data_IF_556427815209
#
_entry.id   IF_556427815209
#
_cell.length_a   1.000
_cell.length_b   1.000
_cell.length_c   1.000
_cell.angle_alpha   90.00
_cell.angle_beta   90.00
_cell.angle_gamma   90.00
#
_symmetry.space_group_name_H-M   'P 1'
#
loop_
_entity.id
_entity.type
_entity.pdbx_description
1 polymer ?
#
# COMPACT_ATOMS: atom_id res chain seq x y z
N UNK A 1 -33.50 23.23 13.12
CA UNK A 1 -32.89 22.16 11.89
C UNK A 1 -31.58 22.82 11.19
N UNK A 2 -31.31 23.44 10.92
CA UNK A 2 -29.98 24.22 10.39
C UNK A 2 -28.91 23.71 10.93
N UNK A 3 -29.12 24.27 12.49
CA UNK A 3 -27.92 23.97 12.76
C UNK A 3 -27.40 22.50 13.21
N UNK A 4 -28.41 21.43 13.48
CA UNK A 4 -28.07 20.06 13.28
C UNK A 4 -27.46 19.70 12.35
N UNK A 5 -28.48 19.91 11.12
CA UNK A 5 -27.50 19.53 9.67
C UNK A 5 -26.07 19.85 9.33
N UNK A 6 -26.05 21.15 10.31
CA UNK A 6 -24.42 21.68 9.67
C UNK A 6 -23.38 20.74 10.57
N UNK A 7 -23.78 20.35 11.89
CA UNK A 7 -23.24 19.27 13.12
C UNK A 7 -22.97 18.23 12.09
N UNK A 8 -24.03 17.82 11.70
CA UNK A 8 -24.23 16.50 10.49
C UNK A 8 -23.09 16.33 9.65
N UNK A 9 -23.28 17.75 8.95
CA UNK A 9 -22.50 17.32 7.74
C UNK A 9 -20.75 17.68 8.17
N UNK A 10 -20.66 18.38 9.09
CA UNK A 10 -18.80 18.64 9.98
C UNK A 10 -18.89 17.11 10.54
N UNK A 11 -19.20 16.21 11.23
CA UNK A 11 -19.09 14.93 11.89
C UNK A 11 -19.03 14.02 10.58
N UNK A 12 -19.48 14.18 9.66
CA UNK A 12 -19.90 12.80 8.11
C UNK A 12 -18.05 13.56 7.69
N UNK A 13 -18.17 15.01 7.08
CA UNK A 13 -16.72 15.66 6.87
C UNK A 13 -15.53 14.44 7.49
N UNK A 14 -15.43 14.62 8.67
CA UNK A 14 -14.31 13.97 9.86
C UNK A 14 -13.97 12.73 9.05
N UNK A 15 -15.80 12.43 9.38
CA UNK A 15 -15.42 10.57 9.12
C UNK A 15 -14.46 10.47 7.80
N UNK A 16 -15.31 11.18 6.50
CA UNK A 16 -14.70 10.98 5.28
C UNK A 16 -13.32 11.43 5.45
N UNK A 17 -12.39 12.38 5.92
CA UNK A 17 -11.39 12.65 5.83
C UNK A 17 -10.23 11.73 6.79
N UNK A 18 -11.36 11.22 8.02
CA UNK A 18 -10.10 9.75 8.22
C UNK A 18 -10.48 8.54 7.50
N UNK A 19 -11.55 8.52 6.64
CA UNK A 19 -11.44 7.12 5.87
C UNK A 19 -10.55 6.94 4.54
N UNK A 20 -10.49 8.47 4.17
CA UNK A 20 -9.43 8.52 3.19
C UNK A 20 -7.96 8.49 3.46
N UNK A 21 -8.23 9.44 4.74
CA UNK A 21 -6.29 9.39 4.94
C UNK A 21 -5.99 7.57 5.42
N UNK A 22 -6.75 6.91 5.76
CA UNK A 22 -6.26 5.44 6.20
C UNK A 22 -6.44 4.81 4.45
N UNK A 23 -7.00 4.60 3.60
CA UNK A 23 -6.71 4.62 2.32
C UNK A 23 -5.59 4.94 1.56
N UNK A 24 -5.36 6.36 1.83
CA UNK A 24 -3.86 7.06 1.46
C UNK A 24 -2.94 5.85 1.84
N UNK A 25 -2.60 5.81 3.21
CA UNK A 25 -1.79 5.26 3.70
C UNK A 25 -1.64 3.78 3.73
N UNK A 26 -2.51 3.20 3.38
CA UNK A 26 -2.46 1.54 2.61
C UNK A 26 -1.83 1.42 1.64
N UNK A 27 -2.69 2.46 0.67
CA UNK A 27 -1.74 2.33 -0.60
C UNK A 27 -0.11 2.85 -1.01
N UNK A 28 -0.20 3.72 0.05
CA UNK A 28 1.62 4.15 0.12
C UNK A 28 2.16 2.79 0.64
N UNK A 29 1.40 2.10 2.17
CA UNK A 29 2.27 1.12 2.29
C UNK A 29 2.37 -0.66 1.49
N UNK A 30 1.36 -0.49 0.57
CA UNK A 30 1.31 -1.68 -1.03
C UNK A 30 2.39 -1.12 -1.80
N UNK A 31 2.72 0.31 -2.11
CA UNK A 31 3.30 0.71 -2.81
C UNK A 31 5.15 0.45 -2.40
N UNK A 32 5.17 1.04 -0.87
CA UNK A 32 6.74 0.75 -0.78
C UNK A 32 6.95 -0.71 -0.75
N UNK A 33 6.15 -1.78 -0.64
CA UNK A 33 6.07 -3.30 0.15
C UNK A 33 6.93 -3.68 -1.48
N UNK A 34 6.18 -2.96 -2.89
CA UNK A 34 6.25 -3.50 -3.80
C UNK A 34 8.22 -3.31 -4.68
N UNK A 35 8.49 -2.24 -3.69
CA UNK A 35 10.01 -1.61 -4.24
C UNK A 35 10.86 -2.51 -3.35
N UNK A 36 10.16 -2.83 -1.80
CA UNK A 36 10.83 -3.25 -0.52
C UNK A 36 10.98 -5.00 -1.25
N UNK A 37 9.97 -5.30 -1.93
CA UNK A 37 10.00 -6.95 -2.38
C UNK A 37 10.98 -7.16 -3.34
N UNK A 38 10.93 -6.27 -4.16
CA UNK A 38 12.31 -5.81 -5.52
C UNK A 38 13.54 -6.31 -4.89
N UNK A 39 13.84 -5.01 -3.76
CA UNK A 39 15.04 -5.38 -3.61
C UNK A 39 15.69 -6.50 -3.05
N UNK A 40 14.69 -6.93 -2.13
CA UNK A 40 14.60 -8.49 -1.12
C UNK A 40 15.22 -9.49 -2.41
N UNK A 41 14.65 -9.52 -3.70
CA UNK A 41 14.70 -10.18 -4.59
C UNK A 41 16.13 -10.29 -5.20
N UNK A 42 16.75 -8.56 -5.30
CA UNK A 42 17.68 -8.68 -6.29
C UNK A 42 18.79 -8.85 -5.51
N UNK A 43 18.87 -8.79 -3.99
CA UNK A 43 20.16 -8.98 -2.96
C UNK A 43 19.96 -10.70 -2.62
N UNK A 44 18.91 -11.31 -2.61
CA UNK A 44 18.56 -12.71 -2.96
C UNK A 44 19.18 -13.29 -4.24
N UNK A 45 18.99 -12.48 -5.30
CA UNK A 45 19.74 -13.19 -6.64
C UNK A 45 21.52 -13.08 -6.81
N UNK A 46 22.13 -12.19 -5.80
CA UNK A 46 23.77 -11.77 -5.52
C UNK A 46 24.23 -12.94 -5.11
N UNK A 47 23.28 -13.89 -4.20
CA UNK A 47 23.99 -14.88 -3.59
C UNK A 47 24.37 -16.37 -4.54
N UNK A 48 23.34 -16.39 -5.66
CA UNK A 48 23.05 -17.29 -6.66
C UNK A 48 24.21 -16.77 -7.48
N UNK A 49 24.23 -15.75 -8.00
CA UNK A 49 25.03 -15.14 -8.86
C UNK A 49 26.60 -14.93 -8.69
N UNK A 50 26.91 -14.87 -6.85
CA UNK A 50 28.01 -15.06 -6.49
C UNK A 50 28.73 -16.97 -6.76
N UNK A 51 28.17 -17.83 -6.38
CA UNK A 51 27.70 -19.09 -6.86
C UNK A 51 28.28 -19.25 -8.48
N UNK A 52 27.05 -19.04 -9.16
CA UNK A 52 27.05 -19.27 -10.79
C UNK A 52 28.70 -18.32 -10.75
N UNK A 53 29.43 -17.14 -10.66
CA UNK A 53 30.33 -17.25 -11.06
C UNK A 53 31.51 -18.27 -10.81
N UNK A 54 31.69 -18.56 -9.66
CA UNK A 54 32.86 -19.26 -9.11
C UNK A 54 32.34 -20.67 -9.83
N UNK A 55 31.31 -21.39 -9.95
CA UNK A 55 31.33 -22.53 -10.64
C UNK A 55 31.50 -22.22 -12.20
N UNK A 56 31.01 -21.16 -12.63
CA UNK A 56 31.40 -20.98 -14.39
C UNK A 56 33.15 -20.60 -14.62
N UNK A 57 33.79 -20.61 -13.21
CA UNK A 57 35.24 -19.97 -13.29
C UNK A 57 36.51 -20.93 -13.22
N UNK A 58 35.52 -21.66 -12.48
CA UNK A 58 36.23 -23.39 -11.85
C UNK A 58 35.78 -24.11 -13.38
N UNK A 59 34.82 -24.03 -13.92
CA UNK A 59 34.51 -24.92 -15.44
C UNK A 59 35.12 -24.67 -16.45
N UNK A 60 36.22 -23.31 -16.80
CA UNK A 60 37.36 -22.82 -17.40
C UNK A 60 38.25 -24.34 -17.62
N UNK A 61 38.51 -24.05 -16.34
CA UNK A 61 40.10 -25.42 -15.95
C UNK A 61 39.87 -26.82 -16.88
N UNK A 62 38.62 -27.03 -17.32
CA UNK A 62 38.40 -28.41 -17.58
C UNK A 62 37.54 -27.76 -19.28
N UNK A 63 37.69 -26.94 -19.56
CA UNK A 63 37.45 -26.83 -21.03
C UNK A 63 38.69 -27.61 -22.10
N UNK A 64 37.87 -28.55 -22.97
CA UNK A 64 39.07 -29.08 -23.85
C UNK A 64 39.04 -28.22 -25.21
N UNK A 65 38.01 -27.59 -26.11
CA UNK A 65 37.51 -27.12 -26.78
C UNK A 65 37.90 -25.80 -26.92
N UNK A 66 37.99 -24.66 -27.80
CA UNK A 66 37.99 -23.42 -28.18
C UNK A 66 36.38 -22.97 -27.81
N UNK A 67 35.60 -23.93 -28.47
CA UNK A 67 33.81 -23.50 -28.28
C UNK A 67 33.36 -23.90 -27.19
N UNK A 68 33.40 -24.46 -26.11
CA UNK A 68 32.88 -24.81 -24.93
C UNK A 68 33.85 -23.40 -24.00
N UNK A 69 35.12 -23.16 -24.67
CA UNK A 69 36.08 -22.08 -23.47
C UNK A 69 35.02 -21.15 -23.76
N UNK A 70 33.99 -20.53 -24.66
CA UNK A 70 34.02 -19.29 -24.95
C UNK A 70 32.70 -19.35 -24.13
N UNK A 71 32.04 -20.58 -24.84
CA UNK A 71 30.98 -20.86 -24.13
C UNK A 71 30.54 -20.21 -22.34
N UNK A 72 31.81 -21.09 -21.66
CA UNK A 72 31.61 -21.23 -20.56
C UNK A 72 32.30 -19.65 -20.16
N UNK A 73 32.73 -19.21 -20.72
CA UNK A 73 33.60 -17.64 -20.17
C UNK A 73 32.34 -16.89 -20.58
N UNK A 74 31.54 -16.89 -21.61
CA UNK A 74 30.47 -15.81 -22.28
C UNK A 74 29.49 -16.28 -21.02
N UNK A 75 29.36 -17.54 -20.32
CA UNK A 75 28.20 -17.50 -18.77
C UNK A 75 28.79 -16.91 -17.71
N UNK A 76 30.49 -17.10 -17.56
CA UNK A 76 30.93 -16.17 -16.23
C UNK A 76 30.67 -14.79 -16.83
N UNK A 77 31.00 -14.31 -17.73
CA UNK A 77 30.91 -12.46 -17.88
C UNK A 77 29.57 -12.06 -17.66
N UNK A 78 28.56 -12.91 -18.26
CA UNK A 78 27.33 -12.61 -18.17
C UNK A 78 26.33 -12.67 -16.63
N UNK A 79 26.94 -13.27 -16.06
CA UNK A 79 26.85 -13.76 -14.89
C UNK A 79 27.04 -12.42 -13.67
N UNK A 80 28.32 -12.29 -14.23
CA UNK A 80 29.70 -11.31 -13.27
C UNK A 80 28.94 -9.66 -13.34
N UNK A 81 28.26 -9.40 -15.16
CA UNK A 81 27.71 -8.24 -15.72
C UNK A 81 26.32 -7.83 -14.98
N UNK A 82 25.42 -8.91 -14.71
CA UNK A 82 24.39 -8.72 -14.01
C UNK A 82 24.53 -8.87 -12.47
N UNK A 83 25.83 -9.38 -11.95
CA UNK A 83 26.13 -9.64 -10.36
C UNK A 83 26.18 -7.80 -10.00
N UNK A 84 27.07 -7.17 -10.92
CA UNK A 84 27.95 -5.71 -10.99
C UNK A 84 26.74 -4.53 -11.01
N UNK A 85 26.10 -4.88 -11.86
CA UNK A 85 24.73 -4.17 -12.04
C UNK A 85 23.73 -4.20 -10.91
N UNK A 86 23.40 -5.18 -10.35
CA UNK A 86 22.75 -5.23 -9.23
C UNK A 86 23.54 -4.63 -7.79
N UNK A 87 24.71 -4.93 -7.63
CA UNK A 87 25.34 -4.73 -6.46
C UNK A 87 25.01 -3.34 -6.71
N UNK A 88 25.77 -2.27 -7.10
CA UNK A 88 25.27 -0.99 -7.59
C UNK A 88 24.07 -0.17 -7.52
N UNK A 89 22.97 -1.26 -8.25
CA UNK A 89 21.87 -0.82 -7.86
C UNK A 89 21.05 -1.04 -6.43
N UNK A 90 21.79 -1.78 -5.69
CA UNK A 90 20.95 -1.97 -4.37
C UNK A 90 22.34 -0.77 -3.43
N UNK A 91 22.96 -0.34 -4.02
CA UNK A 91 23.69 0.71 -3.09
C UNK A 91 23.25 2.12 -3.60
N UNK A 92 23.09 2.49 -4.62
CA UNK A 92 22.80 3.76 -5.15
C UNK A 92 21.33 3.72 -5.88
N UNK A 93 20.78 2.88 -6.07
CA UNK A 93 19.58 2.96 -6.58
C UNK A 93 19.28 2.78 -8.03
N UNK A 94 18.32 2.28 -8.73
CA UNK A 94 18.45 2.43 -10.46
C UNK A 94 16.75 3.03 -10.95
N UNK A 95 16.52 3.27 -11.84
CA UNK A 95 15.21 3.39 -12.88
C UNK A 95 14.41 2.27 -11.75
N UNK A 96 14.52 1.60 -11.56
CA UNK A 96 13.45 0.47 -11.05
C UNK A 96 13.47 0.07 -9.18
N UNK A 97 14.20 0.23 -9.05
CA UNK A 97 14.38 0.34 -7.26
C UNK A 97 15.13 1.84 -6.68
N UNK A 98 14.28 1.84 -5.82
CA UNK A 98 15.00 3.39 -5.09
C UNK A 98 15.34 2.70 -3.58
N UNK A 99 16.40 2.82 -3.24
CA UNK A 99 17.06 2.00 -1.92
C UNK A 99 17.73 3.23 -0.85
N UNK A 100 16.88 4.67 -0.89
CA UNK A 100 17.66 6.02 -0.39
C UNK A 100 16.87 5.78 0.69
N UNK A 101 15.59 5.27 1.80
CA UNK A 101 15.22 4.83 2.55
C UNK A 101 16.11 3.64 3.34
N UNK A 102 15.98 2.43 2.69
CA UNK A 102 17.01 1.59 3.35
C UNK A 102 18.46 1.43 3.47
N UNK A 103 19.04 2.13 2.64
CA UNK A 103 20.42 2.99 2.90
C UNK A 103 20.87 3.98 3.56
N UNK A 104 19.97 4.39 4.25
CA UNK A 104 19.87 5.32 5.53
C UNK A 104 20.66 3.95 6.97
N UNK A 105 19.90 2.73 7.07
CA UNK A 105 20.32 2.34 7.56
C UNK A 105 21.95 1.86 8.17
N UNK A 106 22.72 2.62 9.04
CA UNK A 106 23.82 2.15 9.45
C UNK A 106 24.18 1.13 10.05
N UNK A 107 23.71 -0.37 10.07
CA UNK A 107 24.01 -1.67 9.63
C UNK A 107 24.12 -1.81 8.22
N UNK A 108 23.54 -1.42 7.38
CA UNK A 108 23.73 -1.72 6.07
C UNK A 108 24.78 -0.98 4.86
N UNK A 109 24.75 0.28 5.50
CA UNK A 109 25.92 0.89 5.09
C UNK A 109 27.57 0.37 6.11
N UNK A 110 27.12 -0.35 6.73
CA UNK A 110 28.24 -0.96 7.28
C UNK A 110 28.72 -2.62 6.73
N UNK A 111 27.51 -3.30 6.63
CA UNK A 111 27.77 -4.25 5.41
C UNK A 111 28.08 -4.04 4.28
N UNK A 112 27.69 -3.54 3.77
CA UNK A 112 28.19 -2.90 2.47
C UNK A 112 29.59 -2.55 2.00
N UNK A 113 29.69 -1.97 3.72
CA UNK A 113 31.70 -1.38 3.83
C UNK A 113 32.45 -3.09 3.99
N UNK A 114 31.66 -3.52 4.50
CA UNK A 114 32.35 -4.90 4.58
C UNK A 114 32.36 -6.13 3.69
N UNK A 115 31.28 -5.72 2.70
CA UNK A 115 31.64 -6.57 1.64
C UNK A 115 32.44 -6.34 0.27
N UNK A 116 32.48 -5.11 0.28
CA UNK A 116 33.19 -4.16 -0.85
C UNK A 116 35.21 -4.84 -1.09
N UNK A 117 35.46 -5.35 -0.29
CA UNK A 117 36.69 -5.95 -1.05
C UNK A 117 36.64 -7.01 -1.08
N UNK A 118 35.87 -7.83 -0.89
CA UNK A 118 35.07 -9.35 -1.29
C UNK A 118 34.79 -9.05 -2.57
N UNK A 119 33.70 -8.01 -2.91
CA UNK A 119 33.17 -7.75 -4.43
C UNK A 119 34.33 -7.51 -5.19
N UNK A 120 35.07 -6.99 -5.08
CA UNK A 120 36.14 -5.55 -5.86
C UNK A 120 37.37 -6.62 -5.89
N UNK A 121 37.33 -8.01 -5.40
CA UNK A 121 38.63 -9.49 -5.71
C UNK A 121 38.20 -9.85 -7.08
N UNK A 122 36.59 -10.31 -6.80
CA UNK A 122 36.14 -11.23 -7.50
C UNK A 122 35.51 -11.07 -8.84
N UNK A 123 35.60 -9.47 -8.98
CA UNK A 123 34.99 -8.58 -10.03
C UNK A 123 36.65 -8.61 -10.99
N UNK A 124 37.17 -8.01 -9.70
CA UNK A 124 38.90 -7.84 -10.87
C UNK A 124 39.30 -8.84 -11.39
N UNK A 125 39.14 -10.19 -10.70
CA UNK A 125 39.58 -11.46 -11.08
C UNK A 125 38.29 -12.05 -12.19
N UNK A 126 37.75 -11.63 -12.20
CA UNK A 126 36.95 -12.27 -13.84
C UNK A 126 37.34 -10.94 -14.52
N UNK A 127 37.76 -9.96 -14.44
CA UNK A 127 38.17 -8.73 -15.54
C UNK A 127 39.53 -9.33 -15.90
N UNK A 128 40.48 -10.03 -15.64
CA UNK A 128 41.74 -10.98 -15.92
C UNK A 128 40.92 -12.10 -16.64
N UNK A 129 39.98 -12.46 -16.50
CA UNK A 129 39.57 -13.88 -16.88
C UNK A 129 38.79 -13.18 -18.36
N UNK A 130 38.37 -11.73 -18.60
CA UNK A 130 37.57 -11.11 -19.68
C UNK A 130 38.69 -11.35 -20.74
N UNK A 131 40.05 -10.84 -20.50
CA UNK A 131 41.02 -10.67 -21.25
C UNK A 131 41.55 -11.78 -22.11
N UNK A 132 41.82 -13.10 -21.00
CA UNK A 132 42.32 -13.87 -21.94
C UNK A 132 41.87 -14.96 -22.88
N UNK A 133 42.31 -15.24 -24.12
CA UNK A 133 41.99 -16.10 -25.22
C UNK A 133 41.91 -17.48 -25.20
N UNK A 134 41.47 -18.23 -25.55
CA UNK A 134 41.57 -19.93 -25.71
C UNK A 134 42.74 -19.28 -26.65
N UNK A 135 43.68 -20.57 -25.83
CA UNK A 135 45.06 -21.00 -26.67
C UNK A 135 44.96 -22.46 -26.48
N UNK A 136 45.38 -23.00 -27.29
CA UNK A 136 45.21 -24.56 -27.63
C UNK A 136 46.73 -25.04 -27.01
N UNK A 137 47.53 -23.98 -26.61
CA UNK A 137 49.03 -23.94 -25.80
C UNK A 137 48.90 -22.99 -25.17
N UNK A 138 48.27 -23.43 -23.76
CA UNK A 138 48.26 -22.60 -22.61
C UNK A 138 49.56 -23.07 -22.09
N UNK A 139 50.58 -22.16 -22.08
CA UNK A 139 52.01 -22.16 -21.72
C UNK A 139 52.40 -20.82 -21.16
N UNK A 140 53.20 -20.92 -20.15
CA UNK A 140 53.68 -19.29 -19.19
C UNK A 140 52.19 -18.69 -18.94
N UNK A 141 52.77 -17.34 -18.94
CA UNK A 141 51.74 -16.37 -18.01
C UNK A 141 50.11 -16.54 -17.67
N UNK A 142 49.47 -16.71 -18.98
CA UNK A 142 48.37 -16.94 -19.22
C UNK A 142 47.45 -17.82 -18.42
N UNK A 143 47.96 -18.93 -18.34
CA UNK A 143 47.64 -20.35 -17.64
C UNK A 143 47.68 -19.61 -16.18
N UNK A 144 48.79 -19.27 -15.59
CA UNK A 144 48.99 -18.54 -13.86
C UNK A 144 47.68 -17.49 -13.82
N UNK A 145 47.56 -16.48 -15.08
CA UNK A 145 46.83 -15.61 -14.43
C UNK A 145 45.45 -16.29 -14.53
N UNK A 146 44.94 -17.26 -15.12
CA UNK A 146 43.69 -17.67 -15.01
C UNK A 146 43.33 -19.01 -13.63
N UNK A 147 44.54 -19.25 -13.68
CA UNK A 147 44.57 -19.92 -11.91
C UNK A 147 44.30 -18.98 -10.90
N UNK A 148 45.19 -18.19 -10.92
CA UNK A 148 45.11 -17.18 -9.80
C UNK A 148 43.86 -16.64 -9.98
N UNK A 149 43.35 -15.85 -11.00
CA UNK A 149 41.81 -15.12 -10.95
C UNK A 149 40.89 -16.55 -10.62
N UNK A 150 40.92 -17.75 -11.27
CA UNK A 150 39.91 -18.53 -10.39
C UNK A 150 40.71 -18.78 -8.93
N UNK A 151 41.28 -18.72 -8.44
CA UNK A 151 41.35 -19.25 -6.66
C UNK A 151 41.02 -17.92 -6.15
N UNK A 152 41.50 -16.47 -6.63
CA UNK A 152 40.94 -15.55 -6.35
C UNK A 152 39.59 -15.57 -6.00
N UNK A 153 38.42 -15.94 -6.94
CA UNK A 153 37.14 -16.21 -7.17
C UNK A 153 36.77 -17.38 -5.98
N UNK A 154 37.19 -18.24 -5.68
CA UNK A 154 36.86 -18.93 -4.98
C UNK A 154 37.09 -19.00 -3.26
N UNK A 155 37.92 -17.99 -3.02
CA UNK A 155 39.02 -17.89 -1.90
C UNK A 155 37.73 -16.34 -1.29
N UNK A 156 37.26 -15.92 -2.38
CA UNK A 156 36.37 -14.59 -1.34
C UNK A 156 34.78 -14.83 -1.50
N UNK A 157 33.95 -16.12 -2.35
CA UNK A 157 32.94 -16.40 -2.71
C UNK A 157 32.39 -16.29 -1.20
N UNK A 158 32.61 -17.19 -0.69
CA UNK A 158 31.92 -17.81 0.96
C UNK A 158 31.76 -16.91 1.75
N UNK A 159 32.84 -15.35 2.12
CA UNK A 159 33.21 -14.36 2.44
C UNK A 159 32.07 -13.35 2.03
N UNK A 160 31.57 -13.13 0.48
CA UNK A 160 30.88 -12.67 -0.11
C UNK A 160 29.52 -13.15 0.32
N UNK A 161 29.44 -14.21 0.05
CA UNK A 161 28.01 -15.11 -0.13
C UNK A 161 27.64 -14.90 1.75
N UNK A 162 28.51 -14.87 2.69
CA UNK A 162 27.54 -14.47 4.22
C UNK A 162 27.21 -13.17 4.19
N UNK A 163 28.42 -12.48 3.78
CA UNK A 163 27.76 -10.95 4.18
C UNK A 163 26.82 -10.54 3.01
N UNK A 164 26.70 -11.32 2.45
CA UNK A 164 25.60 -10.93 0.77
C UNK A 164 24.05 -11.55 1.23
N UNK A 165 24.37 -12.48 2.90
CA UNK A 165 23.23 -13.39 3.46
C UNK A 165 22.52 -12.16 4.66
N UNK A 166 23.75 -11.92 5.11
CA UNK A 166 23.03 -10.33 6.65
C UNK A 166 22.83 -9.10 5.56
N UNK A 167 23.07 -8.66 4.44
CA UNK A 167 22.42 -7.79 3.39
C UNK A 167 21.38 -8.16 3.55
N UNK A 168 20.68 -9.43 3.14
CA UNK A 168 19.11 -9.92 2.26
C UNK A 168 18.66 -10.07 3.76
N UNK A 169 18.65 -10.37 4.94
CA UNK A 169 18.15 -10.42 6.23
C UNK A 169 17.69 -9.02 6.71
N UNK A 170 18.94 -8.32 6.71
CA UNK A 170 18.73 -6.50 6.83
C UNK A 170 17.54 -6.09 6.02
N UNK A 171 18.08 -6.23 4.70
CA UNK A 171 16.72 -5.52 3.63
C UNK A 171 15.01 -6.43 4.25
N UNK A 172 15.07 -6.94 4.15
CA UNK A 172 13.48 -8.04 4.77
C UNK A 172 13.60 -7.97 6.11
N UNK A 173 14.58 -7.51 7.06
CA UNK A 173 13.93 -6.63 8.35
C UNK A 173 13.06 -5.21 8.35
N UNK A 174 14.31 -4.12 7.51
CA UNK A 174 13.71 -3.07 7.47
C UNK A 174 12.37 -2.48 6.71
N UNK A 175 12.35 -3.98 5.46
CA UNK A 175 10.97 -4.01 4.72
C UNK A 175 10.16 -4.73 5.88
N UNK A 176 9.77 -5.24 6.46
CA UNK A 176 8.86 -6.12 7.62
C UNK A 176 8.62 -4.72 8.73
N UNK A 177 9.36 -4.15 9.28
CA UNK A 177 9.81 -3.05 10.13
C UNK A 177 8.51 -2.02 9.26
N UNK A 178 8.65 -1.42 8.59
CA UNK A 178 8.02 -0.77 7.96
C UNK A 178 7.21 -0.99 7.62
N UNK A 179 6.58 -2.29 7.26
CA UNK A 179 4.93 -2.67 7.41
C UNK A 179 4.04 -2.57 8.65
N UNK A 180 4.97 -2.90 10.06
CA UNK A 180 4.27 -3.06 11.00
C UNK A 180 4.16 -1.92 11.99
N UNK A 181 4.74 -0.66 11.35
CA UNK A 181 5.15 0.40 12.21
C UNK A 181 3.49 1.31 10.88
N UNK A 182 3.33 0.58 10.01
CA UNK A 182 1.88 1.07 8.85
C UNK A 182 0.84 0.57 10.02
N UNK A 183 1.35 -0.72 9.70
CA UNK A 183 -0.11 -1.57 10.36
C UNK A 183 -0.36 -1.28 11.90
N UNK A 184 0.18 -0.31 12.44
CA UNK A 184 -0.03 -0.25 13.78
C UNK A 184 -0.66 1.10 14.20
N UNK A 185 -0.04 2.12 13.04
CA UNK A 185 -1.20 3.32 12.37
C UNK A 185 -2.55 3.09 12.13
N UNK A 186 -2.55 2.01 11.33
CA UNK A 186 -3.98 1.56 11.06
C UNK A 186 -5.17 1.35 12.21
N UNK A 187 -4.28 0.44 12.85
CA UNK A 187 -5.23 0.28 14.10
C UNK A 187 -5.67 1.67 14.81
N UNK A 188 -4.87 2.35 15.29
CA UNK A 188 -5.45 3.76 16.04
C UNK A 188 -6.32 4.60 14.97
N UNK A 189 -6.19 4.66 13.59
CA UNK A 189 -7.29 5.34 12.35
C UNK A 189 -8.13 4.97 12.53
N UNK A 190 -8.54 3.12 12.74
CA UNK A 190 -10.15 1.96 13.06
C UNK A 190 -10.12 2.70 14.22
N UNK A 191 -9.63 2.49 15.27
CA UNK A 191 -10.25 2.86 16.77
C UNK A 191 -11.14 4.30 16.46
N UNK A 192 -9.91 5.27 16.16
CA UNK A 192 -10.84 6.72 15.87
C UNK A 192 -11.68 6.87 15.12
N UNK A 193 -12.26 6.11 13.95
CA UNK A 193 -13.25 6.24 13.17
C UNK A 193 -14.12 5.52 13.55
N UNK A 194 -14.36 4.51 14.61
CA UNK A 194 -15.32 3.43 15.61
C UNK A 194 -15.21 4.59 16.65
N UNK A 195 -14.61 4.88 17.08
CA UNK A 195 -15.24 6.38 18.19
C UNK A 195 -15.54 7.30 17.60
N UNK A 196 -15.52 8.14 16.70
CA UNK A 196 -16.44 9.30 15.92
C UNK A 196 -17.71 8.53 15.71
N UNK A 197 -18.22 7.16 14.61
CA UNK A 197 -18.83 6.92 14.32
C UNK A 197 -20.28 6.41 15.85
N UNK A 198 -19.74 6.10 16.81
CA UNK A 198 -20.21 6.08 18.50
C UNK A 198 -21.04 7.25 18.81
N UNK A 199 -20.17 8.48 18.54
CA UNK A 199 -20.36 9.73 18.46
C UNK A 199 -21.46 10.25 17.77
N UNK A 200 -21.63 9.64 16.28
CA UNK A 200 -22.53 10.20 15.85
C UNK A 200 -24.10 9.31 16.04
N UNK A 201 -23.25 8.27 16.54
CA UNK A 201 -25.38 7.28 16.76
C UNK A 201 -25.55 8.09 18.11
N UNK A 202 -24.60 8.59 19.23
CA UNK A 202 -24.98 9.09 20.63
C UNK A 202 -25.76 10.58 20.35
N UNK A 203 -24.88 11.48 19.96
CA UNK A 203 -25.17 12.65 20.14
C UNK A 203 -26.12 13.24 18.43
N UNK A 204 -26.16 12.42 17.54
CA UNK A 204 -26.69 12.93 16.28
C UNK A 204 -28.17 12.24 16.01
N UNK A 205 -27.59 10.81 16.30
CA UNK A 205 -28.42 10.12 15.53
C UNK A 205 -30.05 9.60 16.37
N UNK A 206 -29.98 9.35 17.87
CA UNK A 206 -30.54 9.22 18.98
C UNK A 206 -31.15 10.53 18.91
N UNK A 207 -30.93 12.17 19.31
CA UNK A 207 -31.73 12.73 19.39
C UNK A 207 -32.53 13.89 18.29
N UNK A 208 -31.69 13.36 17.17
CA UNK A 208 -32.46 13.69 15.84
C UNK A 208 -33.91 12.09 15.87
N UNK A 209 -33.81 11.15 16.08
CA UNK A 209 -34.94 10.02 16.54
C UNK A 209 -36.04 10.38 17.16
N UNK A 210 -35.34 11.26 18.36
CA UNK A 210 -36.37 11.56 19.55
C UNK A 210 -37.34 12.80 18.91
N UNK A 211 -36.17 13.92 18.84
CA UNK A 211 -36.84 14.88 17.68
C UNK A 211 -37.92 14.48 17.04
N UNK A 212 -37.56 13.42 15.97
CA UNK A 212 -38.87 13.09 14.50
C UNK A 212 -39.96 12.55 15.35
N UNK A 213 -39.80 11.55 16.40
CA UNK A 213 -40.80 10.87 16.99
C UNK A 213 -41.92 11.82 17.70
N UNK A 214 -41.40 13.14 18.78
CA UNK A 214 -42.16 14.04 19.07
C UNK A 214 -42.77 14.73 18.19
N UNK A 215 -42.11 15.42 16.88
CA UNK A 215 -42.81 15.87 15.50
C UNK A 215 -44.44 15.32 14.90
N UNK A 216 -43.93 14.02 15.45
CA UNK A 216 -45.39 12.78 14.98
C UNK A 216 -46.10 13.02 16.11
N UNK A 217 -45.92 12.81 17.14
CA UNK A 217 -46.86 13.38 18.09
C UNK A 217 -47.51 14.36 17.69
N UNK A 218 -46.67 15.69 17.84
CA UNK A 218 -47.44 16.86 17.60
C UNK A 218 -47.94 17.26 16.39
N UNK A 219 -47.97 16.26 15.21
CA UNK A 219 -48.67 16.34 13.91
C UNK A 219 -50.11 15.20 14.01
N UNK A 220 -50.23 14.50 14.66
CA UNK A 220 -50.68 14.08 15.19
C UNK A 220 -52.30 14.20 16.50
N UNK A 221 -51.31 14.88 17.47
CA UNK A 221 -52.25 15.82 18.40
C UNK A 221 -52.95 16.88 17.53
N UNK A 222 -51.80 17.29 17.05
CA UNK A 222 -53.07 18.54 15.85
C UNK A 222 -54.16 18.18 15.04
N UNK A 223 -53.80 16.81 14.45
CA UNK A 223 -54.87 16.52 13.69
C UNK A 223 -55.98 16.07 14.69
N UNK A 224 -55.64 15.46 15.33
CA UNK A 224 -56.95 14.84 16.44
C UNK A 224 -57.57 16.01 17.04
N UNK A 225 -56.50 17.32 17.47
CA UNK A 225 -57.35 18.70 17.75
C UNK A 225 -58.30 19.21 16.49
N UNK A 226 -57.51 19.24 15.46
CA UNK A 226 -58.47 20.15 14.01
C UNK A 226 -59.81 19.10 14.21
N UNK A 227 -59.60 18.18 14.10
CA UNK A 227 -60.98 17.10 13.35
C UNK A 227 -62.17 17.00 14.86
N UNK A 228 -61.42 17.23 16.41
CA UNK A 228 -62.51 17.53 16.90
C UNK A 228 -63.10 18.62 17.07
N UNK A 229 -62.24 19.68 17.12
CA UNK A 229 -62.66 20.90 16.76
C UNK A 229 -64.09 20.93 15.36
N UNK A 230 -63.49 20.78 14.61
CA UNK A 230 -64.62 20.39 13.50
C UNK A 230 -66.13 19.70 13.86
N UNK A 231 -66.18 18.98 14.62
CA UNK A 231 -66.61 18.15 15.17
C UNK A 231 -67.66 19.36 16.55
N UNK A 232 -67.16 19.93 16.90
CA UNK A 232 -67.72 20.70 17.90
C UNK A 232 -68.23 21.84 16.56
N UNK A 233 -67.79 22.36 15.84
CA UNK A 233 -68.30 24.11 14.83
C UNK A 233 -69.24 23.23 13.95
N UNK A 234 -69.49 21.97 13.71
CA UNK A 234 -70.08 21.48 12.72
C UNK A 234 -71.90 21.67 13.49
N UNK A 235 -72.17 22.14 14.32
CA UNK A 235 -73.37 23.06 14.99
C UNK A 235 -73.72 24.33 14.76
N UNK A 236 -72.46 25.14 14.03
CA UNK A 236 -73.23 26.78 13.86
C UNK A 236 -72.86 27.08 11.95
N UNK A 237 -73.49 27.92 11.58
CA UNK A 237 -73.30 28.03 9.90
C UNK A 237 -71.91 28.66 9.71
N UNK A 238 -71.31 29.41 10.74
CA UNK A 238 -69.91 29.92 10.79
C UNK A 238 -68.89 29.59 10.56
N UNK A 239 -69.01 27.72 10.97
CA UNK A 239 -68.02 26.65 11.17
C UNK A 239 -68.04 25.84 9.72
N UNK A 240 -69.37 25.64 9.05
CA UNK A 240 -69.22 24.99 7.86
C UNK A 240 -67.88 25.58 6.73
N UNK A 241 -67.85 26.97 6.68
CA UNK A 241 -66.69 27.63 5.82
C UNK A 241 -65.40 27.48 6.42
N UNK A 242 -65.43 27.55 7.69
CA UNK A 242 -63.94 27.70 7.85
C UNK A 242 -63.54 26.17 8.42
N UNK A 243 -64.58 24.97 8.00
CA UNK A 243 -64.22 23.90 8.79
C UNK A 243 -63.41 23.13 7.19
N UNK A 244 -63.78 23.70 5.98
CA UNK A 244 -63.67 23.73 4.62
C UNK A 244 -62.43 24.16 4.49
N UNK A 245 -61.72 25.39 5.01
CA UNK A 245 -60.38 25.64 4.32
C UNK A 245 -59.82 25.25 5.06
N UNK A 246 -60.14 25.41 6.55
CA UNK A 246 -59.27 24.18 7.03
C UNK A 246 -58.99 22.76 6.61
N UNK A 247 -60.16 22.05 6.53
CA UNK A 247 -59.68 20.84 5.34
C UNK A 247 -59.15 21.07 3.86
N UNK A 248 -59.37 22.12 3.75
CA UNK A 248 -58.39 22.16 2.18
C UNK A 248 -56.83 22.40 2.68
N UNK A 249 -56.66 23.32 3.54
CA UNK A 249 -55.01 23.25 3.89
C UNK A 249 -54.34 21.88 4.65
N UNK A 250 -55.30 21.36 5.51
CA UNK A 250 -54.85 19.85 5.55
C UNK A 250 -54.60 19.07 4.47
N UNK A 251 -55.38 19.09 3.88
CA UNK A 251 -54.90 18.44 2.48
C UNK A 251 -53.95 18.77 1.41
N UNK A 252 -53.51 19.87 1.55
CA UNK A 252 -52.74 20.65 0.84
C UNK A 252 -51.38 20.26 1.74
N UNK A 253 -51.20 20.48 3.01
CA UNK A 253 -50.19 20.13 3.83
C UNK A 253 -49.90 18.48 3.52
N UNK A 254 -50.95 17.72 3.74
CA UNK A 254 -50.73 16.19 3.39
C UNK A 254 -50.25 15.85 2.62
N UNK A 255 -50.84 16.65 1.10
CA UNK A 255 -50.30 16.80 -0.50
C UNK A 255 -48.63 16.77 0.03
N UNK A 256 -48.28 17.60 0.15
CA UNK A 256 -46.80 18.26 0.50
C UNK A 256 -46.24 17.49 1.57
N UNK A 257 -46.72 17.07 2.80
CA UNK A 257 -45.84 15.97 3.49
C UNK A 257 -45.87 14.57 2.89
N UNK A 258 -46.71 14.46 1.99
CA UNK A 258 -46.75 13.01 0.74
C UNK A 258 -45.78 13.01 -0.04
N UNK A 259 -45.55 14.87 -0.83
CA UNK A 259 -44.49 14.52 -1.89
C UNK A 259 -42.84 14.51 -0.84
N UNK A 260 -42.90 15.29 -0.08
CA UNK A 260 -41.48 15.09 0.75
C UNK A 260 -41.39 13.84 1.11
N UNK A 261 -42.50 13.00 1.37
CA UNK A 261 -41.91 11.62 2.20
C UNK A 261 -41.31 10.92 0.44
N UNK A 262 -42.08 11.29 -0.42
CA UNK A 262 -41.66 10.17 -1.67
C UNK A 262 -40.19 11.14 -2.57
N UNK A 263 -39.77 12.55 -2.18
CA UNK A 263 -38.44 13.13 -2.13
C UNK A 263 -37.65 12.88 -1.49
N UNK A 264 -38.02 12.00 -0.26
CA UNK A 264 -37.24 11.77 1.13
C UNK A 264 -37.09 10.48 0.24
N UNK A 265 -37.91 9.54 -0.01
CA UNK A 265 -37.88 8.00 -0.25
C UNK A 265 -37.06 8.34 -2.03
N UNK A 266 -37.03 9.14 -2.86
CA UNK A 266 -36.05 8.84 -4.52
C UNK A 266 -34.67 9.27 -3.85
N UNK A 267 -34.41 10.46 -2.61
CA UNK A 267 -33.14 10.44 -2.16
C UNK A 267 -32.49 9.21 -1.85
N UNK A 268 -33.48 8.61 -0.80
CA UNK A 268 -33.01 7.33 0.14
C UNK A 268 -32.83 6.16 -1.22
N UNK A 269 -33.33 6.02 -2.34
CA UNK A 269 -33.06 5.63 -2.95
C UNK A 269 -32.28 5.51 -4.33
N UNK A 270 -31.41 6.99 -4.16
CA UNK A 270 -30.34 7.42 -4.90
C UNK A 270 -29.12 6.91 -3.94
N UNK A 271 -29.51 7.17 -3.09
CA UNK A 271 -27.79 6.82 -2.26
C UNK A 271 -28.16 5.03 -2.10
N UNK A 272 -29.01 4.77 -2.50
CA UNK A 272 -29.03 3.02 -2.36
C UNK A 272 -28.45 2.59 -3.99
N UNK A 273 -28.67 3.31 -4.85
CA UNK A 273 -27.35 2.80 -6.46
C UNK A 273 -26.74 3.50 -6.75
N UNK A 274 -26.07 4.54 -5.77
CA UNK A 274 -24.57 4.85 -5.39
C UNK A 274 -23.79 4.21 -4.74
N UNK A 275 -24.34 2.89 -3.96
CA UNK A 275 -23.58 2.08 -3.24
C UNK A 275 -23.22 0.97 -4.02
N UNK A 276 -23.86 0.79 -5.19
CA UNK A 276 -24.26 -0.73 -5.44
C UNK A 276 -23.19 -0.84 -7.15
N UNK A 277 -22.75 -0.06 -7.50
CA UNK A 277 -21.81 0.31 -8.33
C UNK A 277 -20.15 0.54 -8.02
#
# INVERSE_FOLDING_TARGET
>A
MKKLSVQYLLFLGVLTVAIVASQILIQKAIADSKTDSRIINISGRQRMLSQKITKAALKLQSCKTREDFYAVKLELTTAADLWAESHDALQHGNANIDVSEMNASPILISLFSNIQPYYDSIIGAVGNIRTLGFSSSIRGSEKDTLVKSIKTISDNEANFLQLMNDITFEHDRLAHQKVEELSTSEYYLLAVALVLIMLEAFFIFRPMFKSAKKKESEISDLHEYVQQSISYLGKSQEGETLINEANETIKKLKSENSRLKTKVKKLKKAQTITNEE
#
